data_IF_392240908692
#
_entry.id   IF_392240908692
#
_cell.length_a   1.000
_cell.length_b   1.000
_cell.length_c   1.000
_cell.angle_alpha   90.00
_cell.angle_beta   90.00
_cell.angle_gamma   90.00
#
_symmetry.space_group_name_H-M   'P 1'
#
loop_
_entity.id
_entity.type
_entity.pdbx_description
1 polymer ?
#
# COMPACT_ATOMS: atom_id res chain seq x y z
N UNK A 1 -14.87 -12.22 6.03
CA UNK A 1 -14.54 -11.62 4.83
C UNK A 1 -16.08 -10.89 4.43
N UNK A 2 -16.30 -10.83 5.00
CA UNK A 2 -18.24 -10.12 4.58
C UNK A 2 -18.42 -9.04 3.95
N UNK A 3 -17.57 -8.15 5.46
CA UNK A 3 -17.39 -6.74 5.38
C UNK A 3 -16.80 -5.94 4.41
N UNK A 4 -15.91 -6.23 3.68
CA UNK A 4 -15.09 -5.89 2.18
C UNK A 4 -15.66 -6.09 1.26
N UNK A 5 -17.03 -7.09 0.86
CA UNK A 5 -17.73 -7.02 -0.38
C UNK A 5 -18.54 -6.03 -0.66
N UNK A 6 -19.43 -5.84 0.73
CA UNK A 6 -20.07 -4.55 0.89
C UNK A 6 -19.63 -2.93 0.15
N UNK A 7 -18.67 -2.23 0.21
CA UNK A 7 -18.02 -1.40 -0.40
C UNK A 7 -17.88 -1.59 -1.62
N UNK A 8 -17.32 -2.69 -2.42
CA UNK A 8 -17.09 -3.16 -3.72
C UNK A 8 -18.27 -3.29 -4.61
N UNK A 9 -19.43 -3.99 -3.98
CA UNK A 9 -20.59 -4.02 -4.58
C UNK A 9 -21.38 -3.26 -4.35
N UNK A 10 -21.68 -1.91 -3.96
CA UNK A 10 -22.32 -1.19 -3.77
C UNK A 10 -21.46 0.57 -4.87
N UNK A 11 -20.07 0.31 -5.04
CA UNK A 11 -19.14 0.84 -5.94
C UNK A 11 -19.21 0.51 -7.60
N UNK A 12 -19.61 -0.53 -7.46
CA UNK A 12 -19.81 -1.41 -8.67
C UNK A 12 -21.21 -1.23 -9.27
N UNK A 13 -22.03 -0.75 -8.64
CA UNK A 13 -23.73 -0.97 -9.08
C UNK A 13 -23.92 0.79 -8.78
N UNK A 14 -23.23 1.72 -8.53
CA UNK A 14 -22.97 3.26 -8.87
C UNK A 14 -22.59 3.53 -10.38
N UNK A 15 -21.35 2.73 -11.00
CA UNK A 15 -21.08 2.63 -12.26
C UNK A 15 -22.06 1.88 -13.44
N UNK A 16 -22.37 0.78 -12.47
CA UNK A 16 -23.78 -0.03 -13.86
C UNK A 16 -24.34 1.13 -14.21
N UNK A 17 -25.25 1.15 -12.40
CA UNK A 17 -26.45 2.82 -12.94
C UNK A 17 -25.68 4.03 -13.84
N UNK A 18 -24.82 4.17 -13.90
CA UNK A 18 -24.53 5.53 -14.50
C UNK A 18 -24.42 4.80 -15.64
N UNK A 19 -23.39 4.09 -16.69
CA UNK A 19 -23.15 3.38 -17.63
C UNK A 19 -25.04 3.07 -17.93
N UNK A 20 -26.21 2.95 -17.64
CA UNK A 20 -27.07 2.72 -18.03
C UNK A 20 -28.11 3.40 -18.29
N UNK A 21 -28.02 4.52 -17.68
CA UNK A 21 -28.91 5.89 -18.15
C UNK A 21 -27.98 6.69 -19.51
N UNK A 22 -26.66 6.14 -19.59
CA UNK A 22 -26.15 6.40 -21.28
C UNK A 22 -27.19 5.81 -22.29
N UNK A 23 -27.75 4.45 -21.74
CA UNK A 23 -28.24 3.49 -22.76
C UNK A 23 -29.70 4.00 -23.11
N UNK A 24 -30.36 5.21 -22.20
CA UNK A 24 -31.42 5.50 -22.53
C UNK A 24 -31.74 6.65 -23.98
N UNK A 25 -30.38 6.83 -24.83
CA UNK A 25 -30.50 8.00 -25.50
C UNK A 25 -30.21 6.78 -26.81
N UNK A 26 -31.65 7.27 -27.52
CA UNK A 26 -31.43 6.30 -29.24
C UNK A 26 -30.78 7.31 -30.19
N UNK A 27 -29.13 7.27 -29.80
CA UNK A 27 -28.04 7.40 -30.45
C UNK A 27 -27.30 6.87 -30.95
N UNK A 28 -26.59 6.10 -32.16
CA UNK A 28 -25.81 5.57 -32.46
C UNK A 28 -24.47 6.01 -32.01
N UNK A 29 -24.12 7.23 -31.72
CA UNK A 29 -23.24 8.11 -30.85
C UNK A 29 -22.98 7.86 -29.27
N UNK A 30 -23.83 7.22 -28.81
CA UNK A 30 -24.45 6.68 -27.51
C UNK A 30 -24.31 5.74 -27.27
N UNK A 31 -24.31 4.58 -27.96
CA UNK A 31 -23.97 2.94 -28.18
C UNK A 31 -22.77 2.89 -28.43
N UNK A 32 -21.90 3.35 -29.06
CA UNK A 32 -20.34 3.43 -29.00
C UNK A 32 -19.76 3.84 -27.52
N UNK A 33 -20.09 5.16 -27.25
CA UNK A 33 -19.46 5.76 -26.25
C UNK A 33 -19.85 4.78 -25.00
N UNK A 34 -21.07 3.81 -24.52
CA UNK A 34 -21.31 3.09 -23.84
C UNK A 34 -20.67 1.73 -23.97
N UNK A 35 -20.24 1.38 -25.13
CA UNK A 35 -19.64 -0.04 -25.58
C UNK A 35 -17.69 0.46 -25.35
N UNK A 36 -17.45 1.58 -25.62
CA UNK A 36 -15.93 1.92 -25.16
C UNK A 36 -16.10 2.08 -23.52
N UNK A 37 -16.50 2.39 -22.69
CA UNK A 37 -16.79 2.74 -21.43
C UNK A 37 -17.17 1.33 -20.58
N UNK A 38 -17.64 0.50 -20.73
CA UNK A 38 -18.07 -0.78 -20.39
C UNK A 38 -16.56 -1.37 -20.55
N UNK A 39 -16.40 -1.35 -21.92
CA UNK A 39 -15.04 -2.35 -22.25
C UNK A 39 -13.59 -1.98 -21.52
N UNK A 40 -13.68 -0.16 -21.11
CA UNK A 40 -12.26 0.48 -20.51
C UNK A 40 -12.76 -0.05 -18.72
N UNK A 41 -14.22 -0.32 -18.27
CA UNK A 41 -14.17 -0.49 -17.21
C UNK A 41 -13.70 -2.05 -16.56
N UNK A 42 -14.54 -2.90 -18.15
CA UNK A 42 -13.78 -4.47 -17.36
C UNK A 42 -12.24 -4.74 -17.24
N UNK A 43 -11.91 -4.35 -18.73
CA UNK A 43 -10.29 -4.32 -18.77
C UNK A 43 -9.23 -3.43 -17.49
N UNK A 44 -9.93 -2.43 -17.26
CA UNK A 44 -9.30 -1.47 -16.34
C UNK A 44 -9.45 -1.93 -14.89
N UNK A 45 -10.85 -2.94 -14.66
CA UNK A 45 -11.17 -2.98 -13.29
C UNK A 45 -10.03 -4.84 -13.34
N UNK A 46 -10.18 -5.45 -14.79
CA UNK A 46 -9.65 -6.75 -14.73
C UNK A 46 -7.60 -6.41 -14.08
N UNK A 47 -7.24 -5.11 -15.05
CA UNK A 47 -5.88 -4.76 -15.07
C UNK A 47 -5.51 -4.35 -13.31
N UNK A 48 -6.61 -3.29 -12.68
CA UNK A 48 -6.16 -2.67 -11.83
C UNK A 48 -6.05 -4.13 -10.55
N UNK A 49 -7.28 -4.84 -10.07
CA UNK A 49 -7.40 -6.25 -9.07
C UNK A 49 -6.55 -7.53 -9.88
N UNK A 50 -5.66 -7.32 -10.08
CA UNK A 50 -4.49 -8.12 -11.00
C UNK A 50 -3.00 -7.31 -10.71
N UNK A 51 -2.75 -6.23 -11.13
CA UNK A 51 -1.83 -5.56 -10.92
C UNK A 51 -1.29 -5.14 -9.42
N UNK A 52 -2.83 -4.47 -8.59
CA UNK A 52 -3.01 -4.36 -7.08
C UNK A 52 -2.29 -5.85 -6.56
N UNK A 53 -2.63 -6.64 -6.36
CA UNK A 53 -1.75 -8.29 -5.64
C UNK A 53 -0.13 -8.32 -6.32
N UNK A 54 -0.09 -8.24 -7.39
CA UNK A 54 1.49 -8.31 -8.19
C UNK A 54 2.50 -7.29 -7.57
N UNK A 55 2.20 -6.06 -7.72
CA UNK A 55 2.32 -4.52 -6.60
C UNK A 55 2.70 -5.31 -5.31
N UNK A 56 1.26 -5.26 -4.55
CA UNK A 56 1.63 -5.77 -3.30
C UNK A 56 2.51 -6.76 -2.71
N UNK A 57 2.62 -8.20 -3.54
CA UNK A 57 3.24 -9.13 -3.56
C UNK A 57 5.17 -9.23 -4.02
N UNK A 58 5.26 -8.16 -4.67
CA UNK A 58 6.29 -7.90 -5.15
C UNK A 58 7.20 -6.68 -3.99
N UNK A 59 6.31 -5.56 -3.60
CA UNK A 59 6.35 -5.03 -2.31
C UNK A 59 6.79 -5.75 -1.06
N UNK A 60 6.22 -6.24 -0.54
CA UNK A 60 6.18 -7.20 0.79
C UNK A 60 7.60 -7.51 1.18
N UNK A 61 8.38 -8.47 0.19
CA UNK A 61 9.41 -9.23 0.43
C UNK A 61 10.58 -7.86 0.32
N UNK A 62 10.38 -6.93 -0.52
CA UNK A 62 11.68 -5.80 -0.70
C UNK A 62 11.57 -4.81 0.60
N UNK A 63 10.41 -4.50 1.45
CA UNK A 63 10.02 -3.70 2.61
C UNK A 63 10.38 -4.45 3.47
N UNK A 64 10.24 -5.70 3.86
CA UNK A 64 10.94 -6.55 4.98
C UNK A 64 12.27 -6.70 4.58
N UNK A 65 13.23 -6.88 3.12
CA UNK A 65 14.54 -6.44 3.40
C UNK A 65 15.04 -5.02 4.09
N UNK A 66 14.33 -4.09 3.94
CA UNK A 66 14.27 -2.54 3.63
C UNK A 66 14.32 -2.62 5.54
N UNK A 67 12.73 -2.74 5.92
CA UNK A 67 12.87 -2.64 7.56
C UNK A 67 14.10 -3.53 8.33
N UNK A 68 14.18 -4.33 7.69
CA UNK A 68 15.12 -5.08 8.54
C UNK A 68 16.83 -4.37 8.31
N UNK A 69 17.09 -3.63 7.62
CA UNK A 69 18.67 -2.98 7.16
C UNK A 69 18.59 -1.37 8.32
N UNK A 70 17.14 -1.23 8.06
CA UNK A 70 16.83 0.04 9.11
C UNK A 70 17.21 -0.11 10.71
N UNK A 71 16.50 -1.57 11.28
CA UNK A 71 16.75 -1.51 12.47
C UNK A 71 17.77 -1.89 12.71
N UNK A 72 18.99 -2.48 11.97
CA UNK A 72 19.84 -3.38 11.74
C UNK A 72 20.87 -1.70 12.09
N UNK A 73 20.57 -0.70 11.45
CA UNK A 73 21.56 0.57 11.73
C UNK A 73 20.94 1.44 12.54
N UNK A 74 19.72 1.03 13.46
CA UNK A 74 19.49 2.30 14.44
C UNK A 74 20.03 1.26 15.69
N UNK A 75 20.09 0.03 15.62
CA UNK A 75 20.58 -0.87 16.45
C UNK A 75 22.17 -0.37 16.79
N UNK A 76 23.09 -0.54 15.45
CA UNK A 76 24.12 0.24 15.49
C UNK A 76 24.50 0.80 15.86
N UNK A 77 23.65 2.56 15.85
CA UNK A 77 23.95 3.45 16.47
C UNK A 77 23.47 3.57 17.69
N UNK A 78 22.67 3.26 18.13
CA UNK A 78 21.57 3.19 20.25
C UNK A 78 23.49 2.35 20.49
N UNK A 79 23.94 1.26 19.80
CA UNK A 79 25.32 0.66 20.61
C UNK A 79 26.37 1.35 20.65
N UNK A 80 26.85 2.14 19.57
CA UNK A 80 28.19 3.25 19.59
C UNK A 80 27.83 4.50 20.29
N UNK A 81 26.73 4.98 20.43
CA UNK A 81 26.08 5.83 21.77
C UNK A 81 25.67 5.34 23.03
N UNK A 82 25.65 4.29 23.04
CA UNK A 82 25.76 3.54 25.05
C UNK A 82 27.36 3.48 24.79
N UNK A 83 27.57 3.32 24.35
CA UNK A 83 29.34 2.52 24.34
C UNK A 83 30.22 4.19 24.94
N UNK A 84 30.03 5.00 23.90
CA UNK A 84 30.57 6.40 23.98
C UNK A 84 29.93 7.41 25.35
N UNK A 85 28.79 7.35 25.91
CA UNK A 85 28.40 8.01 26.93
C UNK A 85 28.84 6.61 28.23
N UNK A 86 28.43 5.56 28.14
CA UNK A 86 29.21 4.40 28.54
C UNK A 86 30.67 5.25 29.21
N UNK A 87 31.45 5.34 28.88
CA UNK A 87 33.02 5.81 28.50
C UNK A 87 33.10 6.76 29.47
N UNK A 88 32.03 8.30 28.95
CA UNK A 88 32.09 9.27 29.31
C UNK A 88 31.72 8.53 31.21
N UNK A 89 30.98 8.14 31.40
CA UNK A 89 30.45 7.77 32.66
C UNK A 89 32.08 7.23 33.73
N UNK A 90 32.37 6.00 32.80
CA UNK A 90 33.44 4.96 33.35
C UNK A 90 34.56 5.56 33.61
N UNK A 91 34.75 7.18 33.08
CA UNK A 91 35.86 7.94 33.24
C UNK A 91 35.82 8.73 34.44
N UNK A 92 34.43 9.50 34.78
CA UNK A 92 34.51 10.10 36.27
C UNK A 92 33.33 9.32 37.41
N UNK A 93 33.93 7.70 37.27
CA UNK A 93 33.59 7.31 38.37
C UNK A 93 35.02 7.04 39.71
N UNK A 94 34.83 7.92 40.37
CA UNK A 94 35.85 7.35 41.57
C UNK A 94 35.75 6.39 42.40
N UNK A 95 36.95 5.14 42.01
CA UNK A 95 37.14 4.13 42.39
C UNK A 95 36.98 4.22 43.70
N UNK A 96 36.36 4.42 44.72
CA UNK A 96 36.36 4.04 46.61
C UNK A 96 36.31 2.54 46.59
N UNK A 97 37.25 1.93 46.56
CA UNK A 97 37.44 0.48 47.32
C UNK A 97 38.07 1.02 48.67
N UNK A 98 37.38 0.55 49.23
CA UNK A 98 37.61 0.08 51.01
C UNK A 98 38.78 -0.32 51.39
#
# INVERSE_FOLDING_TARGET
>A
MEKLAWPVVHGSMSTILGVTVLAFIDSYMVLVFFKTIFLVLVIGVFHALVLLPIVLSVTTPYVERLNSRLERRSDEKKAKALTSNGSAYAITVPVNVS
#
